data_IF_707597164746
#
_entry.id   IF_707597164746
#
_cell.length_a   1.000
_cell.length_b   1.000
_cell.length_c   1.000
_cell.angle_alpha   90.00
_cell.angle_beta   90.00
_cell.angle_gamma   90.00
#
_symmetry.space_group_name_H-M   'P 1'
#
loop_
_entity.id
_entity.type
_entity.pdbx_description
1 polymer ?
#
# COMPACT_ATOMS: atom_id res chain seq x y z
N UNK A 1 -6.80 35.16 14.73
CA UNK A 1 -7.24 35.36 13.50
C UNK A 1 -6.85 33.98 12.74
N UNK A 2 -7.36 32.72 12.78
CA UNK A 2 -6.69 31.55 12.88
C UNK A 2 -7.80 31.01 11.06
N UNK A 3 -7.16 31.64 9.93
CA UNK A 3 -8.18 30.93 8.83
C UNK A 3 -7.28 29.32 8.95
N UNK A 4 -8.02 28.47 9.27
CA UNK A 4 -7.95 26.90 9.20
C UNK A 4 -7.95 27.17 7.31
N UNK A 5 -7.59 28.00 6.66
CA UNK A 5 -7.08 27.63 5.44
C UNK A 5 -7.17 26.48 4.37
N UNK A 6 -7.76 25.20 4.43
CA UNK A 6 -7.74 24.12 4.64
C UNK A 6 -8.82 23.58 3.95
N UNK A 7 -9.38 23.92 2.21
CA UNK A 7 -10.32 23.71 1.65
C UNK A 7 -10.39 21.93 2.12
N UNK A 8 -11.79 21.50 1.47
CA UNK A 8 -11.82 20.09 1.12
C UNK A 8 -10.80 19.97 0.04
N UNK A 9 -10.03 18.57 0.53
CA UNK A 9 -9.16 17.75 0.04
C UNK A 9 -9.89 17.43 -1.54
N UNK A 10 -8.50 17.82 -2.64
CA UNK A 10 -9.05 17.55 -4.09
C UNK A 10 -9.05 16.66 -4.10
N UNK A 11 -10.14 16.15 -4.72
CA UNK A 11 -10.24 14.34 -4.96
C UNK A 11 -10.12 13.88 -5.96
N UNK A 12 -9.99 15.02 -7.19
CA UNK A 12 -9.34 14.57 -8.55
C UNK A 12 -7.80 14.59 -8.60
N UNK A 13 -7.34 15.07 -7.67
CA UNK A 13 -5.74 14.90 -7.67
C UNK A 13 -5.21 13.23 -7.39
N UNK A 14 -3.84 13.72 -7.47
CA UNK A 14 -3.30 12.47 -7.30
C UNK A 14 -2.35 12.54 -5.82
N UNK A 15 -2.99 11.17 -4.81
CA UNK A 15 -1.61 11.56 -3.69
C UNK A 15 -0.64 10.94 -3.61
N UNK A 16 0.18 11.56 -2.90
CA UNK A 16 1.77 11.22 -3.04
C UNK A 16 1.84 10.99 -1.28
N UNK A 17 2.31 9.50 -1.20
CA UNK A 17 2.76 9.06 0.42
C UNK A 17 4.26 8.42 -0.09
N UNK A 18 5.32 8.54 0.79
CA UNK A 18 6.43 7.91 0.86
C UNK A 18 6.23 7.07 2.03
N UNK A 19 6.09 5.28 1.16
CA UNK A 19 6.61 4.18 2.20
C UNK A 19 7.73 3.96 2.87
N UNK A 20 7.94 3.30 3.45
CA UNK A 20 8.97 2.61 3.65
C UNK A 20 9.35 1.41 3.06
N UNK A 21 10.71 0.91 2.32
CA UNK A 21 10.49 0.17 1.53
C UNK A 21 9.89 -1.51 1.85
N UNK A 22 10.63 -1.83 3.43
CA UNK A 22 9.70 -3.04 3.92
C UNK A 22 8.42 -3.37 3.45
N UNK A 23 7.58 -1.64 4.02
CA UNK A 23 6.20 -2.05 3.84
C UNK A 23 6.03 -2.04 2.99
N UNK A 24 6.64 -1.29 1.50
CA UNK A 24 6.16 -1.68 0.20
C UNK A 24 6.65 -3.39 -0.41
N UNK A 25 7.46 -3.92 -0.06
CA UNK A 25 8.16 -5.45 -0.40
C UNK A 25 6.60 -6.18 0.48
N UNK A 26 6.03 -5.69 1.65
CA UNK A 26 5.27 -6.71 2.52
C UNK A 26 3.84 -6.42 1.95
N UNK A 27 3.52 -5.27 1.23
CA UNK A 27 2.20 -5.04 0.61
C UNK A 27 1.83 -5.56 -0.76
N UNK A 28 3.13 -5.44 -1.38
CA UNK A 28 3.34 -5.53 -2.49
C UNK A 28 2.72 -7.28 -2.55
N UNK A 29 3.49 -8.10 -1.94
CA UNK A 29 3.78 -9.64 -1.88
C UNK A 29 2.35 -9.98 -1.78
N UNK A 30 1.38 -9.26 -0.42
CA UNK A 30 0.50 -9.60 -0.06
C UNK A 30 -0.79 -9.54 -0.95
N UNK A 31 -1.19 -8.58 -1.60
CA UNK A 31 -1.68 -8.34 -2.48
C UNK A 31 -1.52 -8.36 -3.97
N UNK A 32 -0.79 -9.29 -4.45
CA UNK A 32 -0.47 -10.37 -5.14
C UNK A 32 -0.65 -11.97 -4.98
N UNK A 33 -0.70 -11.89 -3.72
CA UNK A 33 -1.64 -13.43 -3.64
C UNK A 33 -2.92 -13.53 -3.19
N UNK A 34 -3.40 -12.32 -3.20
CA UNK A 34 -4.99 -11.95 -3.43
C UNK A 34 -5.77 -12.36 -4.43
N UNK A 35 -6.85 -13.09 -4.21
CA UNK A 35 -7.87 -13.48 -5.20
C UNK A 35 -8.82 -11.95 -5.25
N UNK A 36 -8.62 -10.93 -5.83
CA UNK A 36 -9.39 -9.23 -6.09
C UNK A 36 -10.82 -9.60 -6.31
N UNK A 37 -10.87 -10.85 -7.33
CA UNK A 37 -12.51 -11.25 -7.12
C UNK A 37 -13.04 -12.11 -5.85
N UNK A 38 -12.48 -12.56 -5.06
CA UNK A 38 -13.11 -12.87 -3.69
C UNK A 38 -13.12 -11.98 -2.78
N UNK A 39 -12.42 -10.98 -2.81
CA UNK A 39 -12.19 -9.44 -1.35
C UNK A 39 -13.71 -9.43 -1.30
N UNK A 40 -14.12 -9.32 0.13
CA UNK A 40 -15.53 -8.72 0.01
C UNK A 40 -15.30 -7.28 0.48
N UNK A 41 -15.93 -6.54 -0.84
CA UNK A 41 -15.74 -5.29 -0.95
C UNK A 41 -17.64 -4.52 -1.42
N UNK A 42 -17.43 -3.70 -0.29
CA UNK A 42 -19.10 -2.97 -0.41
C UNK A 42 -19.26 -2.49 -1.74
N UNK A 43 -18.34 -1.70 -2.67
CA UNK A 43 -18.12 -0.87 -3.91
C UNK A 43 -17.54 -1.36 -4.69
N UNK A 44 -17.54 -1.07 -6.29
CA UNK A 44 -16.89 -1.14 -7.08
C UNK A 44 -15.37 -0.79 -6.99
N UNK A 45 -15.60 0.99 -6.51
CA UNK A 45 -14.43 1.67 -6.25
C UNK A 45 -13.18 1.27 -5.15
N UNK A 46 -13.36 0.43 -4.35
CA UNK A 46 -12.39 -0.44 -3.43
C UNK A 46 -11.66 -1.42 -4.17
N UNK A 47 -12.33 -2.20 -5.43
CA UNK A 47 -11.51 -2.51 -6.21
C UNK A 47 -10.28 -2.14 -7.49
N UNK A 48 -10.95 -0.88 -7.08
CA UNK A 48 -10.06 0.18 -8.83
C UNK A 48 -9.48 0.23 -7.63
N UNK A 49 -9.45 1.11 -6.18
CA UNK A 49 -8.26 1.85 -5.46
C UNK A 49 -7.07 0.27 -5.26
N UNK A 50 -7.61 -0.56 -5.09
CA UNK A 50 -6.42 -1.57 -4.92
C UNK A 50 -5.78 -2.01 -6.14
N UNK A 51 -6.28 -2.17 -7.39
CA UNK A 51 -5.70 -2.32 -8.15
C UNK A 51 -4.87 -1.07 -8.58
N UNK A 52 -5.53 0.33 -8.48
CA UNK A 52 -4.71 1.37 -8.56
C UNK A 52 -3.70 1.61 -7.80
N UNK A 53 -3.53 1.03 -6.56
CA UNK A 53 -2.27 0.73 -5.52
C UNK A 53 -1.66 -0.47 -6.21
N UNK A 54 -1.88 -1.43 -6.37
CA UNK A 54 -1.06 -2.90 -6.62
C UNK A 54 0.18 -2.15 -7.64
N UNK A 55 -0.84 -1.26 -9.17
CA UNK A 55 0.12 -0.86 -10.04
C UNK A 55 1.54 -0.04 -9.54
N UNK A 56 0.99 0.90 -8.28
CA UNK A 56 2.17 1.59 -8.06
C UNK A 56 3.06 1.26 -7.13
N UNK A 57 2.99 -0.30 -6.29
CA UNK A 57 3.53 -1.00 -5.53
C UNK A 57 4.35 -1.15 -6.68
N UNK A 58 4.11 -2.23 -7.77
CA UNK A 58 4.47 -2.71 -8.97
C UNK A 58 6.02 -2.03 -9.40
N UNK A 59 5.96 -0.90 -10.01
CA UNK A 59 7.23 0.16 -10.63
C UNK A 59 8.25 -0.31 -9.11
N UNK A 60 7.93 -0.40 -7.84
CA UNK A 60 8.95 -0.40 -6.76
C UNK A 60 9.55 -1.47 -6.70
N UNK A 61 8.44 -2.94 -6.85
CA UNK A 61 8.80 -3.99 -6.07
C UNK A 61 8.52 -5.28 -7.20
N UNK A 62 8.66 -4.73 -8.45
CA UNK A 62 8.63 -5.58 -9.24
C UNK A 62 9.76 -7.25 -9.62
N UNK A 63 10.94 -6.58 -8.95
CA UNK A 63 12.10 -7.17 -8.88
C UNK A 63 12.48 -7.69 -7.47
N UNK A 64 11.66 -7.88 -6.35
CA UNK A 64 11.80 -8.48 -4.99
C UNK A 64 11.18 -9.77 -4.62
N UNK A 65 12.44 -10.37 -4.53
CA UNK A 65 12.05 -12.10 -4.25
C UNK A 65 11.38 -12.48 -3.01
N UNK A 66 11.27 -13.63 -2.41
CA UNK A 66 10.61 -14.01 -1.41
C UNK A 66 11.68 -14.12 -0.22
N UNK A 67 12.72 -14.22 -0.51
CA UNK A 67 13.85 -14.33 0.28
C UNK A 67 13.83 -11.81 1.51
N UNK A 68 13.56 -11.32 0.33
CA UNK A 68 13.51 -9.78 0.24
C UNK A 68 11.91 -9.82 1.34
N UNK A 69 10.94 -10.22 1.09
CA UNK A 69 10.06 -10.29 1.83
C UNK A 69 9.62 -11.08 3.05
N UNK A 70 10.73 -12.48 3.54
CA UNK A 70 10.95 -12.50 4.78
C UNK A 70 11.83 -11.65 5.44
N UNK A 71 12.88 -10.74 4.66
CA UNK A 71 13.68 -9.87 5.52
C UNK A 71 12.57 -8.86 5.61
N UNK A 72 11.83 -8.43 5.22
CA UNK A 72 11.09 -7.35 5.02
C UNK A 72 9.89 -7.51 6.42
N UNK A 73 8.95 -8.73 6.00
CA UNK A 73 8.36 -8.98 7.58
C UNK A 73 9.51 -8.62 9.06
N UNK A 74 10.19 -9.07 8.91
CA UNK A 74 11.21 -9.17 10.03
C UNK A 74 11.13 -8.16 10.63
N UNK A 75 11.60 -6.58 9.90
CA UNK A 75 12.06 -5.44 10.02
C UNK A 75 10.54 -4.98 9.85
N UNK A 76 9.82 -4.90 9.55
CA UNK A 76 8.29 -4.69 10.08
C UNK A 76 7.87 -5.01 11.55
N UNK A 77 8.26 -6.02 11.84
CA UNK A 77 7.87 -7.06 12.60
C UNK A 77 8.63 -6.55 14.25
N UNK A 78 9.58 -6.30 14.01
CA UNK A 78 10.56 -5.43 14.53
C UNK A 78 10.23 -4.44 14.91
N UNK A 79 10.10 -3.52 13.97
CA UNK A 79 9.83 -1.85 14.24
C UNK A 79 8.49 -1.80 15.05
N UNK A 80 7.20 -2.82 14.81
CA UNK A 80 6.14 -2.64 15.79
C UNK A 80 6.29 -3.53 16.84
N UNK A 81 7.25 -3.81 17.33
CA UNK A 81 7.86 -4.48 19.34
C UNK A 81 6.84 -6.16 18.97
N UNK A 82 6.82 -6.26 17.66
CA UNK A 82 5.98 -7.81 17.47
C UNK A 82 7.27 -9.18 17.84
N UNK A 83 8.49 -8.59 18.06
CA UNK A 83 9.21 -9.60 17.93
C UNK A 83 8.44 -10.99 19.09
#
# INVERSE_FOLDING_TARGET
>A
MSDDATGPPDLDSHAEFSLWQADVVVLFHWLMELDFDKLPVNHRAEKQALTDLLAQLEEWAMETTRGDLERAREMVARNMGWE
#
